data_IF_213643888720
#
_entry.id   IF_213643888720
#
_cell.length_a   1.000
_cell.length_b   1.000
_cell.length_c   1.000
_cell.angle_alpha   90.00
_cell.angle_beta   90.00
_cell.angle_gamma   90.00
#
_symmetry.space_group_name_H-M   'P 1'
#
loop_
_entity.id
_entity.type
_entity.pdbx_description
1 polymer ?
#
# COMPACT_ATOMS: atom_id res chain seq x y z
N UNK A 1 -68.55 -56.53 106.88
CA UNK A 1 -68.26 -56.74 108.69
C UNK A 1 -68.51 -55.72 109.20
N UNK A 2 -69.18 -54.94 108.87
CA UNK A 2 -70.00 -53.75 109.70
C UNK A 2 -71.63 -54.65 109.81
N UNK A 3 -72.50 -55.60 109.65
CA UNK A 3 -73.46 -56.02 110.02
C UNK A 3 -73.08 -57.03 110.79
N UNK A 4 -72.21 -57.63 111.19
CA UNK A 4 -71.75 -58.16 112.31
C UNK A 4 -71.00 -58.08 113.61
N UNK A 5 -70.21 -56.63 113.39
CA UNK A 5 -69.98 -55.97 114.71
C UNK A 5 -70.93 -55.18 115.48
N UNK A 6 -72.14 -54.76 114.53
CA UNK A 6 -73.69 -54.70 114.91
C UNK A 6 -74.20 -55.66 115.76
N UNK A 7 -74.22 -56.23 115.70
CA UNK A 7 -74.72 -57.75 116.07
C UNK A 7 -74.03 -58.25 117.65
N UNK A 8 -72.48 -57.88 117.73
CA UNK A 8 -72.06 -57.92 118.61
C UNK A 8 -71.82 -56.81 119.76
N UNK A 9 -72.38 -55.76 119.50
CA UNK A 9 -72.47 -54.78 120.38
C UNK A 9 -73.95 -54.71 120.95
N UNK A 10 -74.97 -55.26 120.00
CA UNK A 10 -76.50 -55.17 120.81
C UNK A 10 -77.00 -56.16 121.90
N UNK A 11 -76.28 -56.94 121.99
CA UNK A 11 -75.95 -57.81 123.47
C UNK A 11 -76.41 -57.24 124.25
N UNK A 12 -76.87 -57.16 125.38
CA UNK A 12 -77.42 -56.85 127.09
C UNK A 12 -76.28 -56.54 128.08
N UNK A 13 -75.32 -56.43 127.88
CA UNK A 13 -74.30 -56.95 128.48
C UNK A 13 -73.10 -55.77 128.91
N UNK A 14 -73.47 -54.48 127.99
CA UNK A 14 -72.40 -53.36 127.99
C UNK A 14 -73.14 -52.01 127.90
N UNK A 15 -72.28 -50.76 129.24
CA UNK A 15 -73.33 -49.85 128.96
C UNK A 15 -73.10 -49.20 127.47
N UNK A 16 -73.89 -47.92 127.48
CA UNK A 16 -73.92 -47.13 126.34
C UNK A 16 -72.36 -46.78 126.09
N UNK A 17 -71.62 -46.33 126.66
CA UNK A 17 -70.21 -45.77 126.95
C UNK A 17 -69.46 -46.67 126.47
N UNK A 18 -69.40 -48.04 127.42
CA UNK A 18 -68.54 -49.02 126.95
C UNK A 18 -68.35 -49.61 125.47
N UNK A 19 -69.90 -49.31 124.71
CA UNK A 19 -70.10 -49.57 123.35
C UNK A 19 -69.44 -48.64 122.40
N UNK A 20 -69.53 -47.50 122.95
CA UNK A 20 -69.17 -46.38 122.16
C UNK A 20 -67.26 -46.09 121.99
N UNK A 21 -66.64 -46.39 123.69
CA UNK A 21 -65.14 -46.90 123.48
C UNK A 21 -65.27 -47.58 122.60
N UNK A 22 -65.55 -48.85 122.55
CA UNK A 22 -65.22 -50.36 121.86
C UNK A 22 -65.28 -49.65 120.48
N UNK A 23 -66.05 -49.12 119.59
CA UNK A 23 -66.79 -48.21 118.76
C UNK A 23 -65.26 -47.76 118.02
N UNK A 24 -65.07 -46.95 119.21
CA UNK A 24 -64.02 -45.95 118.77
C UNK A 24 -62.37 -46.37 118.61
N UNK A 25 -62.52 -47.19 119.69
CA UNK A 25 -60.72 -48.34 119.77
C UNK A 25 -61.10 -48.97 118.02
N UNK A 26 -62.20 -49.66 118.03
CA UNK A 26 -62.19 -50.79 116.68
C UNK A 26 -61.77 -49.83 115.40
N UNK A 27 -63.11 -48.58 115.29
CA UNK A 27 -62.61 -47.73 114.32
C UNK A 27 -60.89 -47.45 114.21
N UNK A 28 -60.86 -46.71 115.51
CA UNK A 28 -59.07 -46.34 115.74
C UNK A 28 -57.80 -47.52 115.17
N UNK A 29 -58.72 -48.89 115.41
CA UNK A 29 -57.45 -49.85 115.05
C UNK A 29 -57.74 -50.25 113.31
N UNK A 30 -58.85 -49.89 113.14
CA UNK A 30 -59.18 -50.34 111.59
C UNK A 30 -58.68 -49.36 110.64
N UNK A 31 -58.29 -48.03 111.44
CA UNK A 31 -57.99 -47.00 110.65
C UNK A 31 -56.08 -47.35 110.34
N UNK A 32 -55.56 -47.68 111.72
CA UNK A 32 -54.56 -47.76 111.96
C UNK A 32 -53.60 -49.09 111.24
N UNK A 33 -54.53 -50.12 110.69
CA UNK A 33 -54.40 -51.06 109.79
C UNK A 33 -54.70 -50.79 108.44
N UNK A 34 -55.62 -49.82 108.10
CA UNK A 34 -55.57 -49.41 106.82
C UNK A 34 -54.54 -48.78 106.33
N UNK A 35 -54.10 -47.83 107.23
CA UNK A 35 -53.06 -47.05 107.06
C UNK A 35 -51.84 -47.19 106.46
N UNK A 36 -51.33 -48.39 107.94
CA UNK A 36 -50.65 -49.21 107.58
C UNK A 36 -50.36 -50.35 106.28
N UNK A 37 -51.54 -50.90 106.29
CA UNK A 37 -51.72 -51.55 104.24
C UNK A 37 -51.21 -50.97 103.48
N UNK A 38 -51.97 -49.62 103.32
CA UNK A 38 -51.39 -48.47 102.14
C UNK A 38 -50.46 -48.00 102.58
N UNK A 39 -49.83 -47.69 103.49
CA UNK A 39 -48.12 -47.22 103.61
C UNK A 39 -47.44 -48.73 103.06
N UNK A 40 -47.63 -49.96 103.65
CA UNK A 40 -46.65 -51.07 102.62
C UNK A 40 -46.80 -51.07 101.23
N UNK A 41 -48.44 -51.10 100.59
CA UNK A 41 -48.78 -51.30 99.19
C UNK A 41 -47.99 -49.97 98.56
N UNK A 42 -48.09 -48.50 99.12
CA UNK A 42 -47.17 -47.83 98.64
C UNK A 42 -45.81 -47.48 98.41
N UNK A 43 -45.30 -48.33 99.53
CA UNK A 43 -43.81 -49.08 99.82
C UNK A 43 -43.96 -49.93 98.46
N UNK A 44 -44.43 -51.02 98.07
CA UNK A 44 -44.53 -52.11 97.12
C UNK A 44 -44.29 -51.61 95.93
N UNK A 45 -45.63 -51.15 95.40
CA UNK A 45 -45.98 -50.48 94.15
C UNK A 45 -44.36 -49.25 93.98
N UNK A 46 -43.76 -48.86 94.59
CA UNK A 46 -42.88 -47.52 94.52
C UNK A 46 -41.36 -48.65 94.18
N UNK A 47 -41.46 -49.60 95.22
CA UNK A 47 -40.06 -50.61 94.13
C UNK A 47 -40.11 -51.52 93.13
N UNK A 48 -41.40 -51.52 93.03
CA UNK A 48 -42.30 -52.38 91.49
C UNK A 48 -41.41 -51.58 90.43
N UNK A 49 -42.33 -50.05 90.79
CA UNK A 49 -42.11 -48.94 89.69
C UNK A 49 -40.38 -48.87 89.49
N UNK A 50 -39.82 -48.94 90.68
CA UNK A 50 -38.71 -48.26 90.62
C UNK A 50 -38.11 -49.61 90.01
N UNK A 51 -37.98 -50.79 90.07
CA UNK A 51 -37.25 -52.15 88.48
C UNK A 51 -37.60 -52.15 87.85
N UNK A 52 -39.32 -51.39 87.60
CA UNK A 52 -39.42 -51.65 86.12
C UNK A 52 -38.67 -50.08 85.11
N UNK A 53 -38.67 -49.03 85.90
CA UNK A 53 -38.33 -48.14 85.18
C UNK A 53 -36.78 -48.51 85.09
N UNK A 54 -35.69 -48.93 86.09
CA UNK A 54 -34.43 -49.23 85.60
C UNK A 54 -33.98 -50.20 84.36
N UNK A 55 -35.24 -51.53 84.85
CA UNK A 55 -35.32 -52.16 83.27
C UNK A 55 -35.76 -51.49 82.37
N UNK A 56 -36.58 -51.16 82.28
CA UNK A 56 -36.82 -50.23 80.91
C UNK A 56 -35.77 -49.00 80.14
N UNK A 57 -35.37 -48.53 81.26
CA UNK A 57 -34.39 -47.37 80.88
C UNK A 57 -32.92 -48.58 80.66
N UNK A 58 -32.53 -49.50 80.83
CA UNK A 58 -31.41 -50.13 80.78
C UNK A 58 -31.70 -50.85 79.44
N UNK A 59 -33.30 -51.97 79.22
CA UNK A 59 -33.39 -52.29 77.78
C UNK A 59 -33.67 -50.77 76.56
N UNK A 60 -33.82 -49.84 76.80
CA UNK A 60 -33.53 -48.53 76.14
C UNK A 60 -32.44 -48.40 75.75
N UNK A 61 -31.56 -48.60 76.87
CA UNK A 61 -29.63 -48.37 76.14
C UNK A 61 -29.50 -49.43 75.61
N UNK A 62 -29.95 -50.37 75.77
CA UNK A 62 -29.47 -51.56 74.63
C UNK A 62 -30.24 -51.30 73.12
N UNK A 63 -31.38 -50.80 73.23
CA UNK A 63 -31.85 -50.86 72.05
C UNK A 63 -31.48 -49.93 71.61
N UNK A 64 -30.80 -48.70 72.33
CA UNK A 64 -30.49 -47.57 71.00
C UNK A 64 -28.68 -47.87 70.83
N UNK A 65 -28.11 -48.44 72.02
CA UNK A 65 -26.17 -48.79 71.53
C UNK A 65 -26.56 -49.61 70.30
N UNK A 66 -27.15 -51.33 70.36
CA UNK A 66 -27.94 -52.00 69.06
C UNK A 66 -28.15 -51.03 67.66
N UNK A 67 -28.59 -50.48 67.97
CA UNK A 67 -29.77 -49.53 66.62
C UNK A 67 -28.74 -48.12 66.18
N UNK A 68 -27.98 -47.68 66.92
CA UNK A 68 -26.55 -46.74 66.65
C UNK A 68 -25.29 -47.87 66.12
N UNK A 69 -25.18 -49.22 66.61
CA UNK A 69 -23.98 -49.61 65.67
C UNK A 69 -24.84 -50.14 64.58
N UNK A 70 -25.85 -51.07 64.06
CA UNK A 70 -26.04 -51.08 63.32
C UNK A 70 -26.45 -50.20 62.13
N UNK A 71 -26.54 -48.93 62.64
CA UNK A 71 -27.05 -48.01 61.59
C UNK A 71 -25.85 -47.63 61.38
N UNK A 72 -24.61 -47.32 61.97
CA UNK A 72 -22.95 -47.41 61.82
C UNK A 72 -21.81 -48.32 60.90
N UNK A 73 -22.46 -49.39 60.86
CA UNK A 73 -22.31 -50.56 60.25
C UNK A 73 -22.78 -50.64 59.19
N UNK A 74 -23.65 -49.94 59.07
CA UNK A 74 -24.39 -50.16 57.29
C UNK A 74 -23.50 -49.30 56.66
N UNK A 75 -23.69 -47.59 57.37
CA UNK A 75 -22.98 -46.50 56.64
C UNK A 75 -21.41 -47.10 56.21
N UNK A 76 -21.20 -47.19 57.10
CA UNK A 76 -19.18 -47.68 57.00
C UNK A 76 -19.37 -48.63 56.23
N UNK A 77 -20.11 -49.63 55.75
CA UNK A 77 -20.53 -50.35 54.65
C UNK A 77 -20.81 -49.89 53.17
N UNK A 78 -21.77 -49.16 53.38
CA UNK A 78 -21.98 -48.18 51.82
C UNK A 78 -20.59 -47.17 51.85
N UNK A 79 -20.24 -46.30 52.64
CA UNK A 79 -19.22 -45.29 52.35
C UNK A 79 -17.93 -46.44 51.79
N UNK A 80 -17.18 -47.38 52.31
CA UNK A 80 -16.46 -48.75 52.16
C UNK A 80 -16.92 -48.52 50.32
N UNK A 81 -18.00 -48.88 50.17
CA UNK A 81 -18.75 -49.41 48.78
C UNK A 81 -18.29 -47.92 47.47
N UNK A 82 -18.66 -47.03 48.44
CA UNK A 82 -18.33 -45.94 47.48
C UNK A 82 -17.03 -45.71 47.78
N UNK A 83 -16.27 -45.60 48.05
CA UNK A 83 -14.65 -45.21 47.97
C UNK A 83 -14.10 -46.18 46.72
N UNK A 84 -14.55 -47.43 46.96
CA UNK A 84 -14.29 -48.19 46.60
C UNK A 84 -14.87 -48.23 44.56
N UNK A 85 -16.01 -47.84 44.55
CA UNK A 85 -16.43 -47.18 43.03
C UNK A 85 -15.41 -45.59 42.76
N UNK A 86 -15.45 -45.00 43.53
CA UNK A 86 -14.75 -43.53 43.47
C UNK A 86 -12.85 -43.90 42.88
N UNK A 87 -12.54 -45.13 43.75
CA UNK A 87 -11.05 -45.27 42.96
C UNK A 87 -11.06 -45.94 41.86
N UNK A 88 -12.40 -46.91 41.43
CA UNK A 88 -12.20 -47.61 39.80
C UNK A 88 -12.81 -45.98 38.90
N UNK A 89 -13.71 -45.33 39.25
CA UNK A 89 -13.51 -44.45 38.53
C UNK A 89 -12.40 -43.09 38.43
N UNK A 90 -11.56 -43.01 38.98
CA UNK A 90 -10.56 -42.04 39.21
C UNK A 90 -9.02 -43.21 38.29
N UNK A 91 -9.51 -44.39 38.35
CA UNK A 91 -8.32 -44.72 37.88
C UNK A 91 -8.85 -45.16 35.88
N UNK A 92 -10.11 -45.27 35.90
CA UNK A 92 -10.86 -45.24 35.00
C UNK A 92 -10.64 -43.74 34.04
N UNK A 93 -10.86 -42.98 34.71
CA UNK A 93 -10.71 -41.74 33.49
C UNK A 93 -9.36 -41.06 33.76
N UNK A 94 -7.97 -41.34 34.38
CA UNK A 94 -6.90 -41.56 34.06
C UNK A 94 -6.27 -42.01 32.88
N UNK A 95 -6.93 -43.61 32.78
CA UNK A 95 -6.32 -43.98 31.76
C UNK A 95 -7.18 -42.96 30.21
N UNK A 96 -8.55 -42.90 30.09
CA UNK A 96 -8.90 -42.10 29.35
C UNK A 96 -8.06 -40.66 29.25
N UNK A 97 -7.52 -40.17 30.01
CA UNK A 97 -7.13 -38.87 29.54
C UNK A 97 -5.52 -39.60 29.09
N UNK A 98 -5.22 -40.43 29.38
CA UNK A 98 -3.59 -40.58 28.53
C UNK A 98 -4.02 -41.40 27.49
N UNK A 99 -5.30 -42.00 27.11
CA UNK A 99 -5.48 -42.40 25.56
C UNK A 99 -5.62 -41.36 25.09
N UNK A 100 -6.52 -40.45 25.55
CA UNK A 100 -7.15 -38.97 24.87
C UNK A 100 -5.70 -37.93 24.48
N UNK A 101 -4.58 -38.28 25.27
CA UNK A 101 -3.44 -37.55 25.19
C UNK A 101 -2.98 -38.05 23.62
N UNK A 102 -2.67 -39.97 24.03
CA UNK A 102 -1.81 -40.47 22.68
C UNK A 102 -2.53 -39.91 21.28
N UNK A 103 -4.03 -40.14 21.45
CA UNK A 103 -4.74 -39.70 19.63
C UNK A 103 -4.19 -38.42 20.00
N UNK A 104 -4.95 -37.50 20.85
CA UNK A 104 -3.96 -35.97 20.24
C UNK A 104 -2.82 -35.63 19.87
N UNK A 105 -1.81 -36.29 20.36
CA UNK A 105 -0.36 -36.69 20.06
C UNK A 105 -0.78 -37.29 18.61
N UNK A 106 -0.72 -37.72 18.50
CA UNK A 106 -0.87 -38.45 17.03
C UNK A 106 -1.85 -37.71 15.79
N UNK A 107 -2.77 -36.94 16.20
CA UNK A 107 -3.67 -35.80 15.55
C UNK A 107 -2.28 -35.07 15.15
N UNK A 108 -2.01 -33.99 16.22
CA UNK A 108 -0.66 -33.27 16.37
C UNK A 108 0.38 -33.70 15.38
N UNK A 109 1.32 -34.87 15.28
CA UNK A 109 2.03 -35.27 14.51
C UNK A 109 1.71 -35.13 13.13
N UNK A 110 0.51 -35.70 12.78
CA UNK A 110 -0.13 -35.26 11.34
C UNK A 110 -0.30 -34.31 10.95
N UNK A 111 -0.95 -33.69 11.74
CA UNK A 111 -0.76 -31.87 11.64
C UNK A 111 0.24 -31.50 11.08
N UNK A 112 1.31 -31.67 11.81
CA UNK A 112 2.95 -31.12 12.05
C UNK A 112 3.12 -31.35 10.30
N UNK A 113 3.01 -33.04 10.30
CA UNK A 113 3.65 -33.30 8.83
C UNK A 113 2.84 -32.33 7.87
N UNK A 114 1.40 -32.53 7.75
CA UNK A 114 0.91 -31.95 6.54
C UNK A 114 1.23 -30.43 6.65
N UNK A 115 1.37 -29.56 7.73
CA UNK A 115 2.06 -28.28 7.85
C UNK A 115 3.33 -27.81 7.14
N UNK A 116 4.02 -29.36 7.40
CA UNK A 116 5.57 -28.97 7.55
C UNK A 116 6.05 -29.24 5.50
N UNK A 117 4.85 -29.96 5.07
CA UNK A 117 4.46 -30.26 3.76
C UNK A 117 4.06 -28.99 2.48
N UNK A 118 3.03 -28.30 3.65
CA UNK A 118 2.47 -27.32 2.73
C UNK A 118 3.31 -26.02 2.88
N UNK A 119 4.28 -25.86 3.63
CA UNK A 119 5.33 -24.71 4.21
C UNK A 119 6.40 -25.04 2.83
N UNK A 120 6.95 -26.60 3.01
CA UNK A 120 8.19 -26.54 1.55
C UNK A 120 7.26 -26.53 0.39
N UNK A 121 6.02 -26.61 -0.17
CA UNK A 121 5.69 -26.44 -1.03
C UNK A 121 5.70 -25.01 -1.64
N UNK A 122 4.94 -23.99 0.00
CA UNK A 122 5.15 -22.70 -0.16
C UNK A 122 6.42 -22.36 -0.75
N UNK A 123 7.28 -22.40 -0.17
CA UNK A 123 8.66 -21.96 0.03
C UNK A 123 9.68 -22.08 -0.94
N UNK A 124 9.07 -23.68 -1.55
CA UNK A 124 9.53 -24.03 -3.04
C UNK A 124 8.95 -22.85 -4.15
N UNK A 125 7.74 -22.71 -3.85
CA UNK A 125 6.99 -21.96 -4.74
C UNK A 125 7.24 -20.26 -5.10
N UNK A 126 7.79 -19.90 -3.46
CA UNK A 126 7.99 -18.58 -3.81
C UNK A 126 9.59 -18.37 -3.69
N UNK A 127 10.21 -19.60 -3.62
CA UNK A 127 11.70 -18.99 -3.83
C UNK A 127 11.85 -19.15 -5.19
N UNK A 128 10.93 -20.05 -6.14
CA UNK A 128 11.12 -20.00 -7.39
C UNK A 128 10.67 -18.73 -8.29
N UNK A 129 10.22 -18.09 -7.86
CA UNK A 129 9.01 -16.90 -8.51
C UNK A 129 10.50 -15.80 -8.08
N UNK A 130 10.62 -15.79 -6.71
CA UNK A 130 11.83 -14.61 -6.28
C UNK A 130 13.14 -14.91 -6.99
N UNK A 131 14.16 -16.20 -7.91
CA UNK A 131 14.78 -16.72 -8.31
C UNK A 131 14.85 -15.92 -9.76
N UNK A 132 13.70 -16.39 -10.43
CA UNK A 132 12.70 -15.78 -11.90
C UNK A 132 12.99 -14.05 -11.95
N UNK A 133 12.49 -13.56 -10.89
CA UNK A 133 12.23 -12.52 -10.85
C UNK A 133 14.08 -11.88 -10.27
N UNK A 134 14.72 -12.05 -9.88
CA UNK A 134 16.15 -11.86 -9.54
C UNK A 134 16.85 -12.58 -10.96
N UNK A 135 16.20 -13.14 -11.82
CA UNK A 135 16.99 -13.63 -13.03
C UNK A 135 16.56 -12.34 -14.34
N UNK A 136 15.25 -12.27 -14.03
CA UNK A 136 15.17 -11.06 -15.11
C UNK A 136 15.98 -9.95 -14.68
N UNK A 137 16.10 -9.28 -13.12
CA UNK A 137 16.33 -8.00 -13.31
C UNK A 137 17.83 -8.11 -13.60
N UNK A 138 18.74 -9.29 -13.35
CA UNK A 138 19.83 -9.22 -13.63
C UNK A 138 20.79 -9.57 -15.43
N UNK A 139 19.37 -9.84 -15.94
CA UNK A 139 19.34 -9.53 -17.49
C UNK A 139 18.71 -8.12 -17.99
N UNK A 140 18.22 -7.92 -17.42
CA UNK A 140 17.67 -6.08 -17.38
C UNK A 140 18.84 -5.28 -17.14
N UNK A 141 19.93 -5.27 -16.29
CA UNK A 141 20.91 -4.99 -15.78
C UNK A 141 22.33 -5.49 -16.81
N UNK A 142 22.24 -6.44 -17.48
CA UNK A 142 23.03 -6.91 -18.99
C UNK A 142 22.49 -6.07 -19.73
N UNK A 143 21.76 -6.03 -20.31
CA UNK A 143 20.72 -5.08 -21.11
C UNK A 143 21.59 -3.56 -21.09
N UNK A 144 21.34 -3.12 -20.10
CA UNK A 144 21.75 -1.76 -19.09
C UNK A 144 23.01 -1.25 -19.44
N UNK A 145 23.79 -2.55 -18.98
CA UNK A 145 25.30 -2.49 -19.12
C UNK A 145 25.95 -2.43 -21.12
N UNK A 146 25.24 -3.48 -21.46
CA UNK A 146 25.61 -3.51 -22.61
C UNK A 146 25.12 -2.29 -23.75
N UNK A 147 24.26 -1.89 -23.80
CA UNK A 147 23.68 -0.64 -23.88
C UNK A 147 24.15 0.50 -23.60
N UNK A 148 24.89 0.61 -22.17
CA UNK A 148 25.66 1.55 -21.91
C UNK A 148 27.30 1.68 -22.68
N UNK A 149 27.91 0.47 -22.79
CA UNK A 149 29.04 0.27 -23.47
C UNK A 149 29.27 0.65 -24.80
N UNK A 150 27.99 0.21 -26.18
CA UNK A 150 27.46 0.89 -27.51
C UNK A 150 27.90 2.03 -27.22
N UNK A 151 26.56 2.37 -26.27
CA UNK A 151 26.64 3.95 -26.08
C UNK A 151 27.93 5.06 -25.85
N UNK A 152 28.93 4.26 -24.69
CA UNK A 152 30.06 4.51 -24.88
C UNK A 152 31.09 4.96 -26.13
N UNK A 153 30.84 3.20 -26.90
CA UNK A 153 32.09 3.22 -28.08
C UNK A 153 31.41 3.89 -28.74
N UNK A 154 30.09 3.78 -29.37
CA UNK A 154 29.53 4.84 -30.64
C UNK A 154 29.89 6.34 -30.14
N UNK A 155 29.95 7.01 -29.11
CA UNK A 155 30.62 8.15 -28.50
C UNK A 155 31.77 8.51 -28.48
N UNK A 156 32.60 7.39 -28.59
CA UNK A 156 33.61 7.36 -28.62
C UNK A 156 34.59 7.77 -30.09
N UNK A 157 33.57 6.99 -31.27
CA UNK A 157 33.89 7.07 -32.18
C UNK A 157 33.07 8.29 -33.17
N UNK A 158 32.49 8.68 -32.52
CA UNK A 158 31.74 9.66 -33.15
C UNK A 158 32.21 10.98 -32.71
N UNK A 159 32.84 11.28 -31.77
CA UNK A 159 33.49 12.11 -31.29
C UNK A 159 34.73 11.98 -32.10
N UNK A 160 35.38 10.81 -32.37
CA UNK A 160 36.68 10.69 -33.07
C UNK A 160 36.67 11.07 -34.66
N UNK A 161 35.59 11.04 -35.11
CA UNK A 161 35.34 11.25 -36.58
C UNK A 161 34.63 12.47 -36.73
N UNK A 162 33.58 13.20 -35.64
CA UNK A 162 32.94 14.41 -35.95
C UNK A 162 33.39 15.49 -35.39
N UNK A 163 34.51 15.31 -34.87
CA UNK A 163 35.66 16.30 -33.64
C UNK A 163 36.15 17.10 -34.68
N UNK A 164 36.56 17.00 -36.03
CA UNK A 164 37.29 17.65 -36.80
C UNK A 164 35.89 18.06 -37.80
N UNK A 165 34.59 17.97 -37.47
CA UNK A 165 33.61 19.20 -38.17
C UNK A 165 33.84 20.21 -38.17
N UNK A 166 34.47 21.02 -36.89
CA UNK A 166 34.96 22.27 -36.67
C UNK A 166 36.09 22.62 -37.38
N UNK A 167 37.07 22.12 -37.53
CA UNK A 167 38.14 22.16 -38.44
C UNK A 167 37.83 22.21 -40.63
N UNK A 168 36.69 20.87 -40.81
CA UNK A 168 36.34 20.94 -41.96
C UNK A 168 35.70 22.65 -42.02
N UNK A 169 34.79 22.89 -41.29
CA UNK A 169 34.23 24.27 -41.48
C UNK A 169 35.03 25.19 -41.49
N UNK A 170 36.16 25.40 -40.92
CA UNK A 170 37.34 26.31 -41.02
C UNK A 170 37.61 26.16 -42.35
N UNK A 171 38.07 25.15 -42.52
CA UNK A 171 38.60 24.82 -44.10
C UNK A 171 37.33 25.01 -44.88
N UNK A 172 35.96 24.78 -45.00
CA UNK A 172 35.13 25.23 -45.66
C UNK A 172 35.25 27.06 -46.06
N UNK A 173 34.65 27.64 -45.12
CA UNK A 173 35.18 29.04 -44.93
C UNK A 173 36.38 29.68 -45.93
N UNK A 174 37.37 29.21 -45.52
CA UNK A 174 38.69 29.44 -46.47
C UNK A 174 38.89 29.24 -47.47
N UNK A 175 38.18 28.15 -47.88
CA UNK A 175 37.88 27.88 -49.55
C UNK A 175 36.82 28.65 -50.28
N UNK A 176 35.52 28.99 -49.71
CA UNK A 176 34.32 29.66 -50.22
C UNK A 176 35.03 31.29 -49.87
N UNK A 177 36.08 31.64 -49.13
CA UNK A 177 35.91 32.92 -49.34
C UNK A 177 37.61 32.91 -50.38
N UNK A 178 38.74 31.96 -50.62
CA UNK A 178 39.62 31.75 -51.99
C UNK A 178 39.14 32.16 -52.82
N UNK A 179 37.34 31.18 -53.30
CA UNK A 179 36.93 31.05 -54.06
C UNK A 179 35.92 32.72 -54.56
N UNK A 180 35.59 33.03 -53.75
CA UNK A 180 35.49 34.79 -54.42
C UNK A 180 36.31 35.62 -54.57
N UNK A 181 37.54 35.98 -53.44
CA UNK A 181 38.66 36.59 -53.84
C UNK A 181 39.57 36.00 -55.33
N UNK A 182 39.27 34.39 -55.73
CA UNK A 182 39.53 34.26 -57.39
C UNK A 182 38.52 34.89 -57.98
N UNK A 183 37.15 34.62 -57.73
CA UNK A 183 36.17 35.55 -58.36
C UNK A 183 35.96 36.82 -58.80
N UNK A 184 36.47 37.60 -57.89
CA UNK A 184 36.85 38.81 -58.12
C UNK A 184 38.18 39.05 -58.82
N UNK A 185 38.88 38.38 -58.77
CA UNK A 185 40.65 38.78 -59.40
C UNK A 185 39.91 38.44 -60.91
N UNK A 186 39.08 37.30 -61.18
CA UNK A 186 39.01 37.15 -62.38
C UNK A 186 38.15 37.89 -63.15
N UNK A 187 37.05 38.53 -62.89
CA UNK A 187 35.85 39.69 -63.25
C UNK A 187 37.11 40.69 -63.34
N UNK A 188 37.78 40.95 -62.57
CA UNK A 188 38.89 42.46 -62.83
C UNK A 188 40.05 42.36 -63.59
N UNK A 189 40.47 40.90 -64.02
CA UNK A 189 40.71 40.16 -65.26
C UNK A 189 40.43 40.07 -66.38
N UNK A 190 38.73 40.02 -66.63
CA UNK A 190 37.77 40.22 -67.48
C UNK A 190 37.47 41.68 -68.09
N UNK A 191 37.78 42.19 -67.06
CA UNK A 191 37.37 43.75 -67.15
C UNK A 191 38.94 44.64 -68.11
N UNK A 192 39.97 44.21 -67.65
CA UNK A 192 41.02 44.54 -68.03
C UNK A 192 41.31 44.21 -69.74
N UNK A 193 40.61 42.97 -69.76
CA UNK A 193 40.56 41.92 -71.41
C UNK A 193 39.78 42.86 -72.12
N UNK A 194 38.77 43.16 -71.27
CA UNK A 194 37.57 44.02 -71.95
C UNK A 194 37.80 45.16 -72.53
N UNK A 195 38.84 46.29 -71.63
CA UNK A 195 39.19 47.24 -72.47
C UNK A 195 40.52 47.18 -73.34
N UNK A 196 41.02 45.76 -73.18
CA UNK A 196 42.56 45.98 -74.11
C UNK A 196 42.37 46.06 -75.08
N UNK A 197 40.92 45.17 -75.73
CA UNK A 197 40.15 44.58 -76.58
C UNK A 197 39.17 45.81 -77.37
N UNK A 198 38.41 46.72 -76.54
CA UNK A 198 38.32 47.63 -77.08
C UNK A 198 38.95 48.77 -77.37
N UNK A 199 40.12 48.61 -76.51
CA UNK A 199 41.23 49.73 -76.95
C UNK A 199 41.79 49.05 -78.47
N UNK A 200 41.93 48.34 -78.76
CA UNK A 200 42.44 47.73 -80.04
C UNK A 200 41.65 47.79 -81.07
N UNK A 201 40.41 47.59 -80.69
CA UNK A 201 39.04 47.55 -81.97
C UNK A 201 39.26 48.96 -82.58
N UNK A 202 39.25 50.19 -81.14
CA UNK A 202 39.19 51.43 -81.40
C UNK A 202 40.64 51.98 -82.10
N UNK A 203 41.26 51.80 -81.69
CA UNK A 203 42.42 51.83 -82.72
C UNK A 203 42.59 51.49 -83.81
N UNK A 204 42.24 50.30 -84.47
CA UNK A 204 42.17 49.53 -85.84
C UNK A 204 41.03 50.47 -86.57
N UNK A 205 39.90 50.89 -85.85
CA UNK A 205 38.62 51.74 -87.09
C UNK A 205 39.15 52.95 -87.13
N UNK A 206 39.88 53.50 -86.15
CA UNK A 206 40.83 55.01 -86.21
C UNK A 206 41.74 54.94 -87.12
N UNK A 207 42.39 54.26 -87.51
CA UNK A 207 43.63 53.76 -88.63
C UNK A 207 43.69 54.78 -89.64
N UNK A 208 42.82 54.92 -90.25
CA UNK A 208 42.28 55.64 -91.72
C UNK A 208 41.95 56.91 -91.48
N UNK A 209 41.59 57.29 -90.35
CA UNK A 209 41.12 59.03 -90.49
C UNK A 209 43.05 59.49 -89.13
N UNK A 210 42.62 60.94 -89.91
CA UNK A 210 44.35 61.45 -89.90
C UNK A 210 43.40 62.95 -89.32
N UNK A 211 43.94 63.60 -87.86
CA UNK A 211 43.61 65.22 -87.51
C UNK A 211 42.60 65.16 -87.16
N UNK A 212 41.28 66.74 -87.36
CA UNK A 212 40.36 66.50 -86.49
C UNK A 212 39.60 65.55 -86.22
N UNK A 213 38.81 64.93 -87.71
CA UNK A 213 38.39 63.94 -88.15
C UNK A 213 38.55 62.76 -86.96
N UNK A 214 39.67 62.51 -86.52
CA UNK A 214 39.49 60.94 -85.78
C UNK A 214 39.29 61.78 -84.22
N UNK A 215 39.83 62.83 -83.52
CA UNK A 215 39.69 62.99 -82.56
C UNK A 215 37.68 63.48 -81.97
N UNK A 216 37.23 63.99 -82.84
CA UNK A 216 35.45 63.93 -83.09
C UNK A 216 35.22 62.61 -83.53
N UNK A 217 35.70 61.97 -83.88
CA UNK A 217 35.21 60.48 -84.34
C UNK A 217 35.20 59.48 -82.32
N UNK A 218 36.75 59.48 -82.62
CA UNK A 218 37.12 59.39 -80.83
C UNK A 218 35.84 59.27 -79.38
N UNK A 219 36.06 61.26 -79.66
CA UNK A 219 34.68 61.53 -78.53
C UNK A 219 33.14 60.88 -78.60
N UNK A 220 32.73 60.48 -80.21
CA UNK A 220 31.56 60.08 -80.36
C UNK A 220 31.87 58.48 -80.23
N UNK A 221 32.73 57.91 -80.79
CA UNK A 221 32.55 56.40 -80.46
C UNK A 221 33.29 56.33 -78.50
N UNK A 222 33.49 56.94 -77.86
CA UNK A 222 33.32 57.00 -76.47
C UNK A 222 32.84 56.22 -75.57
N UNK A 223 31.19 56.40 -76.09
CA UNK A 223 30.27 56.17 -75.28
C UNK A 223 29.68 54.92 -76.22
N UNK A 224 30.30 54.63 -77.20
CA UNK A 224 29.34 53.38 -77.85
C UNK A 224 30.03 52.25 -77.30
N UNK A 225 29.17 50.83 -77.06
CA UNK A 225 29.90 49.82 -76.89
C UNK A 225 30.86 48.83 -77.63
N UNK A 226 31.64 48.16 -77.37
CA UNK A 226 32.39 47.31 -77.97
C UNK A 226 32.02 46.66 -78.86
N UNK A 227 30.75 45.73 -79.15
CA UNK A 227 30.13 44.88 -80.27
C UNK A 227 29.99 46.18 -81.08
N UNK A 228 29.10 47.40 -80.84
CA UNK A 228 28.54 48.04 -82.02
C UNK A 228 29.69 49.15 -82.55
N UNK A 229 31.16 49.49 -82.14
CA UNK A 229 31.83 49.84 -82.60
C UNK A 229 31.89 50.40 -84.06
N UNK A 230 32.11 49.16 -84.79
CA UNK A 230 32.22 49.23 -86.38
C UNK A 230 30.96 49.83 -86.98
N UNK A 231 29.69 49.45 -86.81
CA UNK A 231 28.50 50.05 -86.73
C UNK A 231 28.38 51.65 -86.66
N UNK A 232 28.08 52.28 -85.15
CA UNK A 232 28.44 53.65 -84.99
C UNK A 232 29.95 53.78 -85.88
N UNK A 233 31.00 53.64 -86.52
CA UNK A 233 31.87 53.90 -87.23
C UNK A 233 31.42 54.23 -88.72
N UNK A 234 30.73 53.30 -89.28
CA UNK A 234 30.03 53.73 -90.16
C UNK A 234 28.83 54.42 -90.34
N UNK A 235 28.06 54.68 -89.82
CA UNK A 235 26.98 55.23 -89.10
C UNK A 235 27.24 57.18 -89.11
N UNK A 236 28.25 57.10 -88.28
CA UNK A 236 28.92 58.41 -87.70
C UNK A 236 30.14 59.02 -89.40
N UNK A 237 30.54 58.11 -89.47
CA UNK A 237 31.63 58.94 -90.44
C UNK A 237 31.02 59.34 -91.64
N UNK A 238 30.00 59.44 -92.22
CA UNK A 238 29.44 59.80 -93.25
C UNK A 238 28.86 61.43 -92.45
N UNK A 239 28.58 61.20 -91.69
CA UNK A 239 28.40 63.17 -90.80
C UNK A 239 29.88 63.78 -90.74
N UNK A 240 30.71 62.98 -89.82
CA UNK A 240 32.01 63.20 -89.33
C UNK A 240 32.74 64.31 -90.68
N UNK A 241 32.91 63.36 -91.69
CA UNK A 241 33.39 63.70 -93.21
C UNK A 241 32.51 64.81 -93.84
N UNK A 242 31.45 64.78 -93.53
CA UNK A 242 30.85 66.11 -94.12
C UNK A 242 30.37 66.97 -93.43
N UNK A 243 30.48 67.11 -92.24
CA UNK A 243 30.87 68.33 -90.81
C UNK A 243 31.76 68.63 -91.20
N UNK A 244 33.25 68.66 -92.03
CA UNK A 244 34.99 68.63 -92.18
C UNK A 244 34.56 69.50 -93.11
N UNK A 245 33.83 69.71 -94.34
CA UNK A 245 33.62 70.15 -95.63
C UNK A 245 32.75 70.84 -96.05
N UNK A 246 31.81 71.30 -95.39
CA UNK A 246 30.94 72.70 -95.29
C UNK A 246 30.84 73.10 -93.47
N UNK A 247 31.26 74.45 -94.33
CA UNK A 247 31.33 75.38 -93.06
C UNK A 247 29.69 76.61 -93.27
N UNK A 248 29.82 77.09 -92.33
CA UNK A 248 28.52 78.31 -91.97
C UNK A 248 27.07 78.07 -91.02
N UNK A 249 27.14 78.07 -89.64
CA UNK A 249 26.27 78.88 -88.92
C UNK A 249 24.32 78.21 -88.98
N UNK A 250 24.24 78.72 -87.47
CA UNK A 250 23.80 79.49 -86.66
C UNK A 250 23.50 79.10 -85.73
N UNK A 251 23.71 80.27 -84.33
CA UNK A 251 22.51 80.05 -82.78
C UNK A 251 21.59 79.55 -83.02
N UNK A 252 20.65 79.07 -81.89
CA UNK A 252 21.12 79.35 -80.81
C UNK A 252 20.14 78.72 -80.05
N UNK A 253 19.84 78.95 -78.17
CA UNK A 253 18.75 78.24 -77.18
C UNK A 253 18.51 76.93 -76.78
N UNK A 254 19.08 76.97 -75.57
CA UNK A 254 18.26 77.29 -73.73
C UNK A 254 16.92 76.39 -74.17
N UNK A 255 16.44 75.44 -73.42
CA UNK A 255 15.18 75.81 -72.08
C UNK A 255 14.98 74.66 -71.91
N UNK A 256 15.04 73.88 -70.81
CA UNK A 256 13.97 73.44 -69.37
C UNK A 256 12.74 72.30 -69.70
N UNK A 257 12.37 71.71 -69.32
CA UNK A 257 12.59 71.02 -68.05
C UNK A 257 11.99 69.53 -67.36
N UNK A 258 11.91 69.48 -66.69
CA UNK A 258 10.96 68.70 -65.62
C UNK A 258 10.12 67.31 -65.97
N UNK A 259 10.20 66.12 -65.69
CA UNK A 259 9.29 66.30 -64.11
C UNK A 259 10.03 64.75 -62.89
N UNK A 260 10.65 64.64 -61.80
CA UNK A 260 9.41 64.02 -61.07
C UNK A 260 8.65 63.58 -60.52
N UNK A 261 8.91 62.44 -59.75
CA UNK A 261 7.96 61.33 -59.09
C UNK A 261 8.78 60.62 -58.25
N UNK A 262 9.31 59.95 -57.66
CA UNK A 262 8.82 59.84 -56.18
C UNK A 262 7.72 58.55 -56.18
N UNK A 263 8.03 57.67 -55.31
CA UNK A 263 7.39 56.92 -54.07
C UNK A 263 7.98 55.43 -54.14
N UNK A 264 8.21 56.05 -52.79
CA UNK A 264 7.60 54.88 -51.40
C UNK A 264 7.54 53.78 -51.86
N UNK A 265 8.37 52.77 -50.70
CA UNK A 265 8.26 52.08 -49.08
C UNK A 265 7.01 51.46 -49.69
N UNK A 266 7.50 49.80 -48.56
CA UNK A 266 6.73 49.37 -47.96
C UNK A 266 7.68 48.31 -47.14
N UNK A 267 8.57 48.34 -46.30
CA UNK A 267 8.26 47.12 -45.08
C UNK A 267 7.22 47.29 -44.63
N UNK A 268 6.49 45.86 -44.11
CA UNK A 268 6.42 45.28 -43.22
C UNK A 268 5.87 44.45 -42.95
N UNK A 269 5.64 43.68 -41.89
CA UNK A 269 5.28 42.42 -41.41
C UNK A 269 4.83 41.02 -42.03
N UNK A 270 6.05 39.95 -41.59
CA UNK A 270 5.09 38.62 -41.31
C UNK A 270 5.22 38.25 -40.22
N UNK A 271 5.14 37.85 -39.41
CA UNK A 271 5.59 37.38 -38.35
C UNK A 271 5.13 35.50 -38.74
N UNK A 272 6.04 34.66 -38.64
CA UNK A 272 5.46 33.00 -38.11
C UNK A 272 6.54 32.20 -38.35
N UNK A 273 7.15 31.85 -37.24
CA UNK A 273 8.14 31.01 -37.16
C UNK A 273 7.78 29.95 -35.63
N UNK A 274 7.02 28.99 -35.71
CA UNK A 274 6.70 28.04 -34.84
C UNK A 274 7.83 27.65 -34.20
N UNK A 275 8.44 28.04 -33.30
CA UNK A 275 8.92 27.03 -32.61
C UNK A 275 8.24 25.83 -31.57
N UNK A 276 8.60 24.61 -31.88
CA UNK A 276 8.40 23.43 -31.56
C UNK A 276 9.33 23.21 -30.10
N UNK A 277 9.01 23.18 -28.55
CA UNK A 277 9.99 23.07 -27.35
C UNK A 277 8.78 22.43 -27.32
N UNK A 278 9.09 20.82 -27.40
CA UNK A 278 8.32 19.36 -26.54
C UNK A 278 9.04 19.68 -24.86
N UNK A 279 8.18 20.00 -23.95
CA UNK A 279 7.60 19.66 -22.67
C UNK A 279 6.01 19.84 -22.49
N UNK A 280 5.76 18.75 -22.32
CA UNK A 280 4.38 18.36 -21.97
C UNK A 280 4.54 18.55 -20.57
N UNK A 281 4.14 20.22 -19.74
CA UNK A 281 3.82 20.23 -18.50
C UNK A 281 2.23 19.52 -17.78
N UNK A 282 1.82 19.09 -18.71
CA UNK A 282 0.30 18.03 -18.69
C UNK A 282 0.68 16.50 -18.21
N UNK A 283 1.50 16.12 -18.60
CA UNK A 283 1.99 14.64 -18.68
C UNK A 283 2.36 14.67 -16.89
N UNK A 284 3.03 15.71 -16.36
CA UNK A 284 3.24 15.36 -15.00
C UNK A 284 2.10 15.43 -13.71
N UNK A 285 1.51 16.43 -14.34
CA UNK A 285 0.04 16.70 -13.50
C UNK A 285 -0.82 15.34 -13.02
N UNK A 286 -0.99 14.70 -14.00
CA UNK A 286 -1.60 13.23 -14.46
C UNK A 286 -0.64 12.00 -13.64
N UNK A 287 0.74 12.03 -13.31
CA UNK A 287 1.25 11.23 -12.74
C UNK A 287 1.29 11.47 -11.33
N UNK A 288 0.99 13.30 -11.02
CA UNK A 288 1.44 13.33 -9.45
C UNK A 288 -0.05 12.77 -8.57
N UNK A 289 -1.47 12.85 -9.73
CA UNK A 289 -2.71 12.63 -9.48
C UNK A 289 -2.57 11.02 -8.98
N UNK A 290 -1.89 10.47 -9.90
CA UNK A 290 -2.37 8.74 -9.97
C UNK A 290 -0.83 8.06 -8.49
N UNK A 291 -0.26 9.47 -8.22
CA UNK A 291 0.37 8.32 -7.24
C UNK A 291 -0.50 9.13 -5.86
N UNK A 292 -0.73 9.76 -5.81
CA UNK A 292 -1.92 10.79 -4.98
C UNK A 292 -3.18 9.67 -4.06
N UNK A 293 -3.69 9.07 -5.56
CA UNK A 293 -4.56 7.94 -5.31
C UNK A 293 -4.47 6.67 -5.07
N UNK A 294 -3.06 6.30 -5.62
CA UNK A 294 -2.62 4.90 -4.11
C UNK A 294 -2.19 4.64 -3.19
N UNK A 295 -1.65 5.98 -2.55
CA UNK A 295 -1.46 6.09 -1.28
C UNK A 295 -2.87 6.20 -0.08
N UNK A 296 -3.88 6.32 -0.36
CA UNK A 296 -5.23 6.40 0.47
C UNK A 296 -6.10 5.00 0.52
N UNK A 297 -6.09 4.40 -0.51
CA UNK A 297 -6.51 2.97 -0.34
C UNK A 297 -5.94 2.22 0.88
N UNK A 298 -6.29 2.25 2.01
CA UNK A 298 -6.41 1.53 3.07
C UNK A 298 -7.38 0.64 3.04
N UNK A 299 -6.87 -1.07 3.61
CA UNK A 299 -7.87 -2.07 3.65
C UNK A 299 -9.18 -1.79 3.46
N UNK A 300 -10.33 -2.22 2.92
CA UNK A 300 -11.43 -1.75 2.81
C UNK A 300 -11.86 -1.98 4.11
N UNK A 301 -12.84 -1.41 4.91
CA UNK A 301 -13.28 -2.21 6.24
C UNK A 301 -13.81 -3.65 5.92
N UNK A 302 -14.67 -4.27 5.01
CA UNK A 302 -14.70 -5.83 4.30
C UNK A 302 -13.43 -6.39 4.62
N UNK A 303 -12.39 -6.17 4.11
CA UNK A 303 -11.34 -6.56 4.19
C UNK A 303 -10.47 -6.90 5.92
N UNK A 304 -10.79 -5.94 6.08
CA UNK A 304 -10.38 -5.93 7.75
C UNK A 304 -11.38 -6.67 8.62
N UNK A 305 -12.13 -6.56 8.68
CA UNK A 305 -13.24 -7.92 8.89
C UNK A 305 -13.05 -9.39 8.68
N UNK A 306 -12.21 -9.68 7.52
CA UNK A 306 -11.86 -10.66 6.97
C UNK A 306 -10.87 -11.69 7.82
N UNK A 307 -10.03 -10.51 8.12
CA UNK A 307 -8.98 -10.30 8.58
C UNK A 307 -8.99 -10.77 9.97
N UNK A 308 -9.69 -10.01 10.54
CA UNK A 308 -9.90 -10.25 12.02
C UNK A 308 -10.62 -11.52 12.14
N UNK A 309 -11.86 -12.17 11.63
CA UNK A 309 -12.05 -13.14 11.78
C UNK A 309 -11.09 -14.48 11.63
N UNK A 310 -10.49 -14.27 10.70
CA UNK A 310 -9.21 -15.20 10.65
C UNK A 310 -8.20 -15.08 11.46
N UNK A 311 -8.03 -13.94 12.21
CA UNK A 311 -6.98 -14.28 13.34
C UNK A 311 -8.12 -14.23 14.49
N UNK A 312 -9.20 -14.38 14.63
CA UNK A 312 -9.73 -14.99 15.76
C UNK A 312 -9.82 -13.85 16.77
N UNK A 313 -10.03 -12.73 16.47
CA UNK A 313 -9.95 -11.28 17.43
C UNK A 313 -11.76 -11.14 16.84
N UNK A 314 -12.69 -11.93 17.88
CA UNK A 314 -14.00 -11.11 17.82
C UNK A 314 -13.95 -9.86 18.92
N UNK A 315 -14.50 -8.82 18.00
CA UNK A 315 -14.90 -7.87 18.75
C UNK A 315 -16.53 -8.08 19.75
N UNK A 316 -16.38 -8.05 21.00
CA UNK A 316 -17.12 -7.85 21.95
C UNK A 316 -18.30 -6.27 21.36
#
# INVERSE_FOLDING_TARGET
MDELLQKLLETEVLTEETQKELQEAIETKVSEAVEEAKAEAAADVRAELTEQWVNERDALIEAVDAKVGDFLDSELEELKGDIDRFRDLEAEAAEKLVEAKALMSEELKSDLAELVEKLDAFLEIRLRVELEELVEDIEQVKKDEFGRKIFEAVQAEYSKNFADDESLEGTLRETEKRLEDSTEALEEAERKVAEMERSKKLKEILNPLSGRQKEVMEAILKNVDTENLVEGYKTFIGRVVKETEEDESEKEDKVLAEGASEDEEKEDLLENAKIVTGDDEDKIAENEKQLTESEEEGLSVEAKDRLQRWAGITRD
#
